data_IF_690099948549
#
_entry.id   IF_690099948549
#
_cell.length_a   1.000
_cell.length_b   1.000
_cell.length_c   1.000
_cell.angle_alpha   90.00
_cell.angle_beta   90.00
_cell.angle_gamma   90.00
#
_symmetry.space_group_name_H-M   'P 1'
#
loop_
_entity.id
_entity.type
_entity.pdbx_description
1 polymer ?
#
# COMPACT_ATOMS: atom_id res chain seq x y z
N UNK A 1 -12.62 -23.34 -7.31
CA UNK A 1 -13.10 -22.65 -7.04
C UNK A 1 -13.13 -20.88 -7.49
N UNK A 2 -12.03 -20.85 -8.35
CA UNK A 2 -11.67 -19.61 -9.05
C UNK A 2 -12.20 -19.08 -10.11
N UNK A 3 -13.07 -18.07 -10.04
CA UNK A 3 -13.89 -17.43 -10.70
C UNK A 3 -12.92 -16.44 -11.91
N UNK A 4 -11.98 -16.33 -11.34
CA UNK A 4 -11.03 -15.52 -11.88
C UNK A 4 -10.08 -16.49 -13.05
N UNK A 5 -10.06 -17.29 -12.67
CA UNK A 5 -9.14 -18.50 -13.28
C UNK A 5 -10.10 -18.81 -14.38
N UNK A 6 -11.22 -19.12 -14.68
CA UNK A 6 -12.34 -19.50 -15.26
C UNK A 6 -12.27 -18.36 -16.52
N UNK A 7 -12.51 -16.97 -16.05
CA UNK A 7 -12.94 -16.19 -17.08
C UNK A 7 -11.17 -16.18 -17.60
N UNK A 8 -10.45 -15.95 -16.82
CA UNK A 8 -8.47 -16.26 -17.50
C UNK A 8 -8.50 -17.18 -18.83
N UNK A 9 -8.88 -18.26 -18.64
CA UNK A 9 -8.89 -19.27 -19.36
C UNK A 9 -9.32 -18.97 -20.75
N UNK A 10 -10.65 -18.00 -20.90
CA UNK A 10 -11.39 -17.78 -22.33
C UNK A 10 -10.68 -16.09 -22.61
N UNK A 11 -9.69 -16.08 -22.02
CA UNK A 11 -8.81 -14.63 -22.75
C UNK A 11 -7.75 -15.06 -23.39
N UNK A 12 -7.63 -14.59 -24.59
CA UNK A 12 -6.65 -15.19 -25.79
C UNK A 12 -5.69 -13.55 -25.77
N UNK A 13 -5.73 -12.55 -25.08
CA UNK A 13 -5.41 -11.05 -25.43
C UNK A 13 -4.07 -11.36 -23.83
N UNK A 14 -2.52 -10.42 -24.53
CA UNK A 14 -1.90 -10.70 -23.09
C UNK A 14 -2.35 -9.67 -22.23
N UNK A 15 -1.73 -10.09 -20.83
CA UNK A 15 -1.59 -9.64 -19.78
C UNK A 15 -1.05 -10.24 -18.43
N UNK A 16 -0.37 -9.42 -17.74
CA UNK A 16 0.48 -10.16 -16.66
C UNK A 16 0.50 -11.56 -16.34
N UNK A 17 0.78 -12.67 -16.35
CA UNK A 17 0.57 -14.22 -15.82
C UNK A 17 0.17 -14.72 -17.18
N UNK A 18 -0.20 -14.47 -18.08
CA UNK A 18 -0.92 -14.86 -19.29
C UNK A 18 -0.16 -16.13 -20.26
N UNK A 19 0.88 -16.37 -19.45
CA UNK A 19 1.98 -17.43 -20.27
C UNK A 19 1.54 -19.11 -19.27
N UNK A 20 0.31 -18.35 -17.99
CA UNK A 20 0.23 -19.68 -17.17
C UNK A 20 -0.94 -19.88 -17.98
N UNK A 21 -1.93 -18.87 -18.83
CA UNK A 21 -2.96 -19.27 -19.39
C UNK A 21 -2.29 -20.32 -20.58
N UNK A 22 -1.37 -20.29 -21.02
CA UNK A 22 -0.79 -20.31 -22.30
C UNK A 22 -0.48 -21.83 -22.37
N UNK A 23 -0.18 -22.27 -21.60
CA UNK A 23 0.28 -23.11 -20.45
C UNK A 23 -0.63 -24.56 -20.19
N UNK A 24 -1.46 -23.50 -20.06
CA UNK A 24 -3.34 -24.46 -19.92
C UNK A 24 -3.45 -25.10 -21.33
N UNK A 25 -3.71 -24.12 -22.31
CA UNK A 25 -3.90 -24.21 -23.62
C UNK A 25 -3.20 -25.37 -24.08
N UNK A 26 -1.70 -24.83 -24.18
CA UNK A 26 -0.72 -26.25 -24.23
C UNK A 26 -1.20 -27.32 -24.07
N UNK A 27 -1.75 -28.11 -22.89
CA UNK A 27 -2.04 -29.23 -22.08
C UNK A 27 -2.82 -29.61 -22.62
N UNK A 28 -4.12 -28.37 -22.84
CA UNK A 28 -4.93 -29.25 -23.72
C UNK A 28 -5.03 -29.23 -25.02
N UNK A 29 -4.12 -28.51 -25.58
CA UNK A 29 -4.12 -29.16 -27.10
C UNK A 29 -3.13 -31.02 -26.93
N UNK A 30 -2.64 -30.80 -26.35
CA UNK A 30 -1.50 -32.33 -26.40
C UNK A 30 -2.36 -33.18 -26.25
N UNK A 31 -3.33 -33.21 -24.61
CA UNK A 31 -4.35 -34.07 -24.37
C UNK A 31 -5.46 -34.67 -25.29
N UNK A 32 -5.54 -33.50 -26.25
CA UNK A 32 -6.40 -33.69 -27.39
C UNK A 32 -5.64 -34.75 -28.37
N UNK A 33 -4.48 -34.39 -28.72
CA UNK A 33 -3.51 -34.85 -29.72
C UNK A 33 -3.63 -36.40 -29.27
N UNK A 34 -3.13 -36.26 -28.01
CA UNK A 34 -3.25 -37.92 -27.27
C UNK A 34 -3.90 -38.59 -27.49
N UNK A 35 -5.56 -38.46 -27.29
CA UNK A 35 -6.49 -38.71 -26.88
C UNK A 35 -8.01 -38.49 -27.94
N UNK A 36 -7.92 -38.97 -29.23
CA UNK A 36 -8.43 -38.42 -30.29
C UNK A 36 -10.35 -38.67 -30.26
N UNK A 37 -10.50 -39.72 -29.34
CA UNK A 37 -11.96 -39.65 -28.77
C UNK A 37 -12.42 -38.82 -27.67
N UNK A 38 -11.37 -37.60 -26.93
CA UNK A 38 -11.61 -36.67 -26.19
C UNK A 38 -12.41 -35.53 -27.03
N UNK A 39 -14.04 -35.71 -27.33
CA UNK A 39 -14.08 -34.41 -27.56
C UNK A 39 -14.71 -33.46 -27.17
N UNK A 40 -14.69 -33.23 -25.76
CA UNK A 40 -14.95 -31.74 -25.20
C UNK A 40 -14.60 -31.79 -23.72
N UNK A 41 -13.38 -31.04 -23.56
CA UNK A 41 -13.32 -30.34 -22.36
C UNK A 41 -14.29 -29.68 -21.74
N UNK A 42 -14.67 -29.45 -20.73
CA UNK A 42 -15.74 -28.70 -19.86
C UNK A 42 -14.60 -27.95 -18.12
N UNK A 43 -14.93 -26.89 -18.48
CA UNK A 43 -14.41 -26.02 -17.14
C UNK A 43 -15.55 -25.69 -16.07
N UNK A 44 -15.32 -25.96 -14.98
CA UNK A 44 -16.95 -25.81 -14.12
C UNK A 44 -16.04 -25.26 -12.98
N UNK A 45 -16.98 -24.11 -12.72
CA UNK A 45 -16.69 -23.68 -11.05
C UNK A 45 -17.14 -24.20 -10.50
N UNK A 46 -16.70 -24.83 -8.88
CA UNK A 46 -17.32 -24.86 -7.54
C UNK A 46 -17.20 -24.20 -6.49
N UNK A 47 -17.81 -24.29 -5.61
CA UNK A 47 -18.16 -23.63 -4.04
C UNK A 47 -16.73 -24.22 -3.52
N UNK A 48 -15.80 -22.96 -3.14
CA UNK A 48 -14.76 -23.01 -2.35
C UNK A 48 -15.35 -23.38 -0.37
N UNK A 49 -14.47 -23.99 0.00
CA UNK A 49 -14.73 -24.16 1.49
C UNK A 49 -16.32 -24.63 1.67
N UNK A 50 -16.61 -25.88 0.89
CA UNK A 50 -17.85 -26.46 0.81
C UNK A 50 -17.90 -28.25 0.65
N UNK A 51 -16.71 -28.82 1.27
CA UNK A 51 -16.26 -30.03 1.77
C UNK A 51 -16.65 -30.69 1.00
N UNK A 52 -16.21 -30.30 -0.52
CA UNK A 52 -15.96 -30.68 -1.89
C UNK A 52 -14.84 -31.25 -1.97
N UNK A 53 -14.69 -32.37 -1.80
CA UNK A 53 -13.38 -33.20 -1.49
C UNK A 53 -12.33 -32.68 -2.03
N UNK A 54 -12.50 -33.06 -3.86
CA UNK A 54 -11.52 -33.11 -4.51
C UNK A 54 -11.09 -31.08 -4.77
N UNK A 55 -11.96 -30.14 -4.56
CA UNK A 55 -11.58 -29.60 -4.38
C UNK A 55 -10.83 -28.83 -3.24
N UNK A 56 -11.15 -29.40 -2.10
CA UNK A 56 -10.61 -29.08 -0.67
C UNK A 56 -8.81 -29.67 -0.57
N UNK A 57 -8.61 -30.90 -1.95
CA UNK A 57 -7.33 -31.31 -1.74
C UNK A 57 -6.79 -30.33 -2.33
N UNK A 58 -6.87 -29.57 -3.85
CA UNK A 58 -6.46 -28.92 -4.55
C UNK A 58 -6.36 -27.89 -3.89
N UNK A 59 -6.81 -26.85 -3.33
CA UNK A 59 -6.52 -25.66 -2.46
C UNK A 59 -6.26 -26.10 -1.44
N UNK A 60 -5.70 -27.15 -0.51
CA UNK A 60 -4.68 -27.76 0.47
C UNK A 60 -3.37 -27.43 -0.08
N UNK A 61 -3.54 -28.36 -1.32
CA UNK A 61 -2.13 -28.01 -1.86
C UNK A 61 -1.47 -27.01 -2.54
N UNK A 62 -2.40 -26.20 -3.08
CA UNK A 62 -2.05 -24.69 -3.61
C UNK A 62 -1.88 -23.71 -2.28
N UNK A 63 -2.55 -24.08 -1.10
CA UNK A 63 -1.90 -23.29 0.19
C UNK A 63 -0.06 -23.79 0.83
N UNK A 64 0.01 -24.99 0.60
CA UNK A 64 1.25 -25.58 0.73
C UNK A 64 2.43 -25.04 -0.22
N UNK A 65 1.72 -25.34 -1.28
CA UNK A 65 2.86 -24.48 -2.51
C UNK A 65 2.92 -22.68 -2.28
N UNK A 66 1.97 -22.34 -1.64
CA UNK A 66 1.84 -20.75 -1.44
C UNK A 66 2.73 -20.20 -0.03
N UNK A 67 3.27 -21.55 0.37
CA UNK A 67 3.97 -21.14 1.54
C UNK A 67 5.18 -21.66 1.90
N UNK A 68 5.84 -21.72 0.84
CA UNK A 68 7.16 -22.60 -0.46
C UNK A 68 7.25 -23.70 -0.52
N UNK A 69 6.29 -24.80 -0.06
CA UNK A 69 6.56 -25.85 -0.64
C UNK A 69 6.65 -26.35 -1.70
N UNK A 70 7.64 -27.50 -2.71
CA UNK A 70 7.29 -27.59 -3.89
C UNK A 70 7.32 -28.78 -4.37
N UNK A 71 6.72 -29.93 -5.18
CA UNK A 71 6.82 -30.59 -5.67
C UNK A 71 8.20 -31.20 -6.47
N UNK A 72 9.11 -31.88 -6.35
CA UNK A 72 10.54 -32.11 -7.16
C UNK A 72 9.77 -31.61 -8.31
N UNK A 73 11.25 -31.12 -9.25
CA UNK A 73 11.36 -30.36 -10.47
C UNK A 73 11.17 -31.38 -11.47
N UNK A 74 11.20 -32.69 -11.52
CA UNK A 74 11.07 -33.57 -12.26
C UNK A 74 9.58 -34.46 -12.56
N UNK A 75 8.81 -33.91 -11.73
CA UNK A 75 7.55 -34.61 -11.16
C UNK A 75 6.80 -32.81 -12.14
N UNK A 76 7.23 -31.66 -12.22
CA UNK A 76 6.20 -30.76 -12.34
C UNK A 76 6.19 -30.49 -13.48
N UNK A 77 4.84 -29.96 -14.15
CA UNK A 77 5.27 -29.60 -16.14
C UNK A 77 6.19 -29.13 -16.11
N UNK A 78 6.46 -29.31 -17.57
CA UNK A 78 7.93 -28.77 -18.18
C UNK A 78 7.63 -27.14 -18.01
N UNK A 79 6.65 -26.88 -18.25
CA UNK A 79 6.23 -25.23 -18.16
C UNK A 79 6.78 -24.11 -16.85
N UNK A 80 6.40 -25.42 -15.79
CA UNK A 80 6.50 -24.61 -14.71
C UNK A 80 8.07 -25.29 -14.08
N UNK A 81 8.94 -25.83 -14.63
CA UNK A 81 9.71 -25.80 -14.14
C UNK A 81 10.79 -24.96 -14.09
N UNK A 82 10.89 -24.27 -14.75
CA UNK A 82 11.65 -22.59 -14.83
C UNK A 82 11.26 -21.97 -13.49
N UNK A 83 12.26 -21.29 -13.32
CA UNK A 83 11.83 -19.80 -12.17
C UNK A 83 10.59 -19.06 -12.80
N UNK A 84 9.93 -18.45 -12.35
CA UNK A 84 8.72 -17.83 -12.20
C UNK A 84 9.25 -16.43 -12.29
N UNK A 85 9.38 -16.29 -13.74
CA UNK A 85 9.51 -14.32 -13.56
C UNK A 85 8.91 -13.56 -12.13
N UNK A 86 10.18 -12.98 -11.74
CA UNK A 86 9.40 -11.68 -10.90
C UNK A 86 8.66 -10.71 -11.50
N UNK A 87 7.03 -11.19 -10.53
CA UNK A 87 6.38 -10.33 -10.61
C UNK A 87 6.94 -8.53 -10.88
N UNK A 88 6.97 -7.75 -12.12
CA UNK A 88 6.96 -6.86 -11.74
C UNK A 88 6.17 -5.44 -11.16
N UNK A 89 4.68 -5.94 -10.47
CA UNK A 89 4.27 -5.47 -9.62
C UNK A 89 4.87 -5.81 -8.48
N UNK A 90 5.24 -6.73 -7.84
CA UNK A 90 6.16 -6.97 -6.93
C UNK A 90 7.26 -6.87 -6.43
N UNK A 91 7.91 -6.13 -7.28
CA UNK A 91 9.11 -5.79 -7.90
C UNK A 91 8.98 -4.43 -7.36
N UNK A 92 8.10 -3.72 -7.79
CA UNK A 92 7.93 -2.19 -8.05
C UNK A 92 7.25 -1.84 -6.25
N UNK A 93 6.55 -3.20 -5.80
CA UNK A 93 5.86 -3.05 -4.30
C UNK A 93 7.15 -3.24 -3.44
N UNK A 94 7.89 -3.91 -3.74
CA UNK A 94 9.11 -4.13 -2.40
C UNK A 94 9.68 -2.82 -2.51
N UNK A 95 10.13 -2.47 -4.13
CA UNK A 95 10.97 -1.53 -4.12
C UNK A 95 10.58 0.42 -3.23
N UNK A 96 9.32 0.25 -3.56
CA UNK A 96 8.45 1.59 -3.27
C UNK A 96 8.34 1.31 -1.22
N UNK A 97 8.18 0.36 -0.63
CA UNK A 97 8.55 -0.35 0.60
C UNK A 97 9.42 0.28 1.34
N UNK A 98 10.77 -0.13 0.78
CA UNK A 98 12.16 0.33 0.77
C UNK A 98 12.13 1.88 0.60
N UNK A 99 12.28 2.48 -0.27
CA UNK A 99 11.72 4.02 -0.26
C UNK A 99 10.98 4.27 0.40
N UNK A 100 10.05 4.48 1.12
CA UNK A 100 9.37 4.62 1.98
C UNK A 100 10.03 4.28 3.10
N UNK A 101 10.46 3.37 3.51
CA UNK A 101 11.40 3.40 4.48
C UNK A 101 12.52 4.15 4.82
N UNK A 102 13.02 4.16 4.36
CA UNK A 102 14.80 4.90 3.87
C UNK A 102 13.93 6.52 3.82
N UNK A 103 13.02 7.12 3.52
CA UNK A 103 12.48 8.50 3.78
C UNK A 103 12.21 8.98 4.75
N UNK A 104 11.26 7.89 6.01
CA UNK A 104 10.64 7.83 6.79
C UNK A 104 12.21 7.88 8.09
N UNK A 105 13.06 7.16 7.60
CA UNK A 105 14.18 7.37 8.77
C UNK A 105 15.05 8.58 8.36
N UNK A 106 15.04 8.60 7.37
CA UNK A 106 15.81 10.32 6.82
C UNK A 106 15.04 11.73 6.86
N UNK A 107 13.51 11.38 7.40
CA UNK A 107 12.86 12.10 7.88
C UNK A 107 12.88 12.53 9.58
N UNK A 108 13.23 11.42 10.17
CA UNK A 108 13.11 10.99 11.78
C UNK A 108 14.52 11.79 11.86
N UNK A 109 15.46 11.41 11.01
CA UNK A 109 16.53 12.09 11.58
C UNK A 109 17.26 13.39 11.40
N UNK A 110 16.15 14.04 10.77
CA UNK A 110 16.29 15.85 10.20
C UNK A 110 16.28 16.35 11.35
N UNK A 111 16.52 17.39 11.28
CA UNK A 111 16.41 18.55 12.85
C UNK A 111 14.71 18.92 12.44
N UNK A 112 13.98 19.05 11.03
CA UNK A 112 12.76 19.54 11.53
C UNK A 112 11.92 18.30 11.95
N UNK A 113 12.36 16.78 11.88
CA UNK A 113 11.73 15.51 11.69
C UNK A 113 11.44 15.47 13.49
N UNK A 114 12.86 15.84 14.11
CA UNK A 114 12.92 15.84 15.20
C UNK A 114 11.98 16.81 16.31
N UNK A 115 11.97 18.36 16.01
CA UNK A 115 11.23 19.40 15.87
C UNK A 115 9.42 18.77 16.27
N UNK A 116 9.18 18.23 15.17
CA UNK A 116 7.45 17.98 15.07
C UNK A 116 7.46 16.64 15.56
N UNK A 117 8.59 15.63 15.94
CA UNK A 117 8.06 14.72 16.55
C UNK A 117 7.73 15.04 18.20
N UNK A 118 7.69 16.08 19.04
CA UNK A 118 7.37 17.05 19.88
C UNK A 118 5.95 16.98 19.70
N UNK A 119 5.65 17.28 18.98
CA UNK A 119 3.68 17.87 18.56
C UNK A 119 3.12 16.70 17.62
N UNK A 120 4.10 15.54 17.45
CA UNK A 120 3.13 14.54 16.32
C UNK A 120 4.46 13.62 16.62
N UNK A 121 4.35 12.51 17.33
CA UNK A 121 5.32 11.43 16.91
C UNK A 121 5.20 10.38 16.29
N UNK A 122 3.79 9.99 15.22
CA UNK A 122 3.49 9.74 14.50
C UNK A 122 4.25 9.88 12.64
N UNK A 123 4.40 11.30 13.28
CA UNK A 123 5.20 11.39 11.90
C UNK A 123 6.42 10.79 11.19
N UNK A 124 6.60 10.45 9.82
CA UNK A 124 5.85 11.12 8.90
C UNK A 124 4.70 10.42 8.25
N UNK A 125 3.56 9.66 9.43
CA UNK A 125 2.02 9.40 9.03
C UNK A 125 1.47 9.94 8.43
N UNK A 126 0.50 9.34 7.41
CA UNK A 126 -0.93 10.28 7.25
C UNK A 126 -1.97 10.54 8.36
N UNK A 127 -1.54 10.60 9.13
CA UNK A 127 -2.95 10.35 9.86
C UNK A 127 -3.28 11.68 10.34
N UNK A 128 -2.79 12.75 10.30
CA UNK A 128 -3.18 14.15 10.82
C UNK A 128 -3.64 14.43 9.07
N UNK A 129 -3.04 14.05 7.97
CA UNK A 129 -3.83 14.28 6.78
C UNK A 129 -5.16 13.56 6.31
N UNK A 130 -5.75 12.55 6.98
CA UNK A 130 -6.52 12.21 7.06
C UNK A 130 -7.34 12.38 7.77
N UNK A 131 -7.47 12.96 9.08
CA UNK A 131 -8.26 14.03 9.84
C UNK A 131 -8.65 14.81 9.31
N UNK A 132 -7.61 15.68 8.63
CA UNK A 132 -7.90 16.88 7.87
C UNK A 132 -8.40 17.01 6.51
N UNK A 133 -8.84 16.05 6.54
CA UNK A 133 -9.17 16.23 4.63
C UNK A 133 -10.75 16.23 4.33
N UNK A 134 -11.18 16.41 5.20
CA UNK A 134 -12.88 16.86 4.80
C UNK A 134 -12.52 18.66 4.69
N UNK A 135 -11.36 19.13 5.76
CA UNK A 135 -11.36 20.85 5.51
C UNK A 135 -11.06 21.34 4.73
N UNK A 136 -11.64 22.31 4.27
CA UNK A 136 -10.80 23.59 3.62
C UNK A 136 -9.68 23.58 3.58
N UNK A 137 -8.39 23.41 2.47
CA UNK A 137 -7.31 23.87 2.87
C UNK A 137 -6.68 25.11 3.49
N UNK A 138 -7.46 26.52 3.75
CA UNK A 138 -7.23 27.46 4.27
C UNK A 138 -7.28 27.14 6.27
N UNK A 139 -8.43 26.27 6.64
CA UNK A 139 -8.10 25.36 7.80
C UNK A 139 -7.13 24.87 8.26
N UNK A 140 -6.76 23.65 7.27
CA UNK A 140 -5.78 22.81 7.36
C UNK A 140 -4.78 23.32 7.67
N UNK A 141 -4.08 24.34 6.84
CA UNK A 141 -2.79 25.24 6.77
C UNK A 141 -2.92 26.07 8.50
N UNK A 142 -4.03 27.07 8.77
CA UNK A 142 -4.05 27.36 10.05
C UNK A 142 -3.76 26.25 11.26
N UNK A 143 -4.72 24.88 11.14
CA UNK A 143 -3.67 24.37 11.87
C UNK A 143 -2.09 24.01 11.98
N UNK A 144 -2.09 23.42 10.91
CA UNK A 144 -0.47 23.04 10.77
C UNK A 144 0.48 24.39 11.29
N UNK A 145 -0.09 25.86 10.88
CA UNK A 145 0.46 27.04 11.53
C UNK A 145 0.21 26.88 13.19
N UNK A 146 -0.45 26.86 13.51
CA UNK A 146 -0.80 26.60 15.00
C UNK A 146 -0.13 25.55 15.57
N UNK A 147 0.28 24.31 15.20
CA UNK A 147 0.83 23.26 15.68
C UNK A 147 2.40 23.24 15.82
N UNK A 148 2.77 23.86 14.41
CA UNK A 148 4.17 24.49 14.67
C UNK A 148 5.08 25.39 15.44
N UNK A 149 3.61 26.35 15.24
CA UNK A 149 4.04 27.82 16.29
C UNK A 149 4.46 28.73 14.99
N UNK A 150 4.16 28.91 13.60
CA UNK A 150 4.07 29.56 12.57
C UNK A 150 2.76 30.13 12.12
N UNK A 151 1.78 30.47 13.13
CA UNK A 151 1.15 31.32 12.79
C UNK A 151 1.07 32.52 13.15
N UNK A 152 0.34 33.03 12.47
CA UNK A 152 0.63 35.00 12.26
C UNK A 152 0.49 35.66 13.57
N UNK A 153 0.91 35.54 14.88
CA UNK A 153 1.26 35.70 16.22
C UNK A 153 2.32 36.80 16.18
N UNK A 154 2.37 37.79 16.91
CA UNK A 154 3.61 38.59 17.29
C UNK A 154 4.52 37.50 17.65
N UNK A 155 4.43 36.71 18.57
CA UNK A 155 6.08 36.15 18.52
C UNK A 155 6.49 35.66 17.30
N UNK A 156 5.33 35.19 16.33
CA UNK A 156 6.03 34.61 15.17
C UNK A 156 6.70 35.94 14.27
N UNK A 157 5.78 36.97 14.43
CA UNK A 157 5.60 37.87 13.35
C UNK A 157 7.05 38.61 13.60
N UNK A 158 7.64 38.60 15.14
CA UNK A 158 8.15 39.46 15.56
C UNK A 158 9.68 38.46 15.39
N UNK A 159 9.41 37.19 15.63
CA UNK A 159 11.10 36.75 14.82
C UNK A 159 11.37 36.63 13.59
N UNK A 160 10.36 37.20 12.34
CA UNK A 160 10.43 37.05 11.28
C UNK A 160 10.57 38.35 10.91
N UNK A 161 10.85 39.38 11.99
CA UNK A 161 10.94 40.32 11.43
C UNK A 161 10.35 41.73 10.76
N UNK A 162 8.55 41.05 10.93
CA UNK A 162 7.00 41.80 10.50
C UNK A 162 6.55 42.26 11.69
N UNK A 163 6.91 41.71 12.71
CA UNK A 163 6.25 43.26 13.97
C UNK A 163 7.46 43.61 15.01
N UNK A 164 7.71 44.94 15.23
CA UNK A 164 8.30 45.56 16.21
C UNK A 164 8.48 44.77 17.76
N UNK A 165 7.60 43.91 17.80
CA UNK A 165 7.31 43.46 19.56
C UNK A 165 6.72 42.21 19.64
N UNK A 166 7.33 41.09 20.45
CA UNK A 166 6.65 39.36 20.42
C UNK A 166 5.37 39.91 21.13
N UNK A 167 5.03 40.60 21.94
CA UNK A 167 3.59 41.45 23.07
C UNK A 167 2.62 41.24 22.66
N UNK A 168 1.77 40.52 23.07
CA UNK A 168 0.58 40.72 22.74
C UNK A 168 -0.41 41.81 22.90
N UNK A 169 -0.76 42.08 21.48
CA UNK A 169 -1.40 43.37 21.29
C UNK A 169 -2.88 43.00 22.07
N UNK A 170 -3.65 42.48 22.62
CA UNK A 170 -5.06 41.86 23.57
C UNK A 170 -4.34 42.34 25.52
N UNK A 171 -3.94 41.17 25.05
CA UNK A 171 -3.12 41.66 27.03
C UNK A 171 -2.05 42.93 27.29
N UNK A 172 -0.98 42.93 26.36
CA UNK A 172 -0.01 43.93 26.47
C UNK A 172 0.65 43.38 28.08
N UNK A 173 0.61 42.38 27.89
CA UNK A 173 1.54 41.43 29.18
C UNK A 173 2.47 40.61 28.63
N UNK A 174 1.94 39.20 28.57
CA UNK A 174 2.64 38.56 27.60
C UNK A 174 3.14 38.30 26.04
N UNK A 175 4.28 37.27 25.66
CA UNK A 175 4.16 37.29 24.65
C UNK A 175 3.41 36.81 23.23
N UNK A 176 2.93 36.69 22.39
CA UNK A 176 1.65 36.33 21.85
C UNK A 176 2.23 35.02 21.23
N UNK A 177 1.99 34.19 21.88
CA UNK A 177 2.60 32.00 21.63
C UNK A 177 1.40 31.64 21.22
N UNK A 178 1.16 30.62 20.47
CA UNK A 178 0.04 29.74 20.17
C UNK A 178 -0.59 29.53 21.69
N UNK A 179 0.34 28.77 22.80
CA UNK A 179 -0.55 28.63 24.02
C UNK A 179 -0.86 29.86 24.96
N UNK A 180 -0.27 30.83 24.99
CA UNK A 180 -0.98 32.63 25.47
C UNK A 180 -2.44 32.47 24.13
N UNK A 181 -2.30 32.40 23.22
CA UNK A 181 -3.32 33.14 22.55
C UNK A 181 -4.70 32.45 22.77
N UNK A 182 -4.41 30.80 22.37
CA UNK A 182 -5.86 29.51 22.83
C UNK A 182 -5.79 29.81 23.99
N UNK A 183 -5.06 30.05 25.24
CA UNK A 183 -5.16 28.98 26.80
C UNK A 183 -5.58 30.65 27.70
N UNK A 184 -4.35 31.33 27.32
CA UNK A 184 -4.16 32.08 28.57
C UNK A 184 -4.24 33.87 28.26
N UNK A 185 -4.64 34.25 27.14
CA UNK A 185 -5.01 35.44 26.75
C UNK A 185 -6.06 35.55 27.14
N UNK A 186 -6.67 36.77 27.84
CA UNK A 186 -7.86 37.19 28.78
C UNK A 186 -8.77 37.90 27.69
#
# INVERSE_FOLDING_TARGET
>A
DSKAALQASTITRPHPGHYLTDLFHSSLLKAATAHPAMDRVTLRWVPGHMNVHGNELADDEAKQAARGASSATATLPAGLRKSLSCSATAAKRAHLARLRREAAETWRASKRGRRLAAIDPSLPSTKFLKRTETLPRRHTAALIQLRSGHAPLYKHLNRIQRAPTARCPACNVEHETVRHFLLYCP
#
